data_IF_065577598398
#
_entry.id   IF_065577598398
#
_cell.length_a   1.000
_cell.length_b   1.000
_cell.length_c   1.000
_cell.angle_alpha   90.00
_cell.angle_beta   90.00
_cell.angle_gamma   90.00
#
_symmetry.space_group_name_H-M   'P 1'
#
loop_
_entity.id
_entity.type
_entity.pdbx_description
1 polymer ?
#
# COMPACT_ATOMS: atom_id res chain seq x y z
N UNK A 1 -27.59 -3.45 7.68
CA UNK A 1 -26.01 -3.56 7.92
C UNK A 1 -25.52 -4.56 7.99
N UNK A 2 -25.12 -5.19 6.45
CA UNK A 2 -24.66 -6.86 7.17
C UNK A 2 -23.09 -6.72 8.17
N UNK A 3 -23.39 -7.59 8.79
CA UNK A 3 -21.74 -7.71 9.65
C UNK A 3 -20.81 -8.23 8.57
N UNK A 4 -20.02 -7.44 7.91
CA UNK A 4 -19.19 -8.57 7.16
C UNK A 4 -18.37 -9.24 8.13
N UNK A 5 -18.38 -10.15 8.01
CA UNK A 5 -17.45 -11.60 8.80
C UNK A 5 -16.13 -11.02 8.62
N UNK A 6 -15.74 -10.61 9.77
CA UNK A 6 -13.96 -10.30 10.10
C UNK A 6 -13.58 -11.32 9.72
N UNK A 7 -12.80 -11.40 8.93
CA UNK A 7 -12.40 -12.24 8.03
C UNK A 7 -10.83 -12.55 8.80
N UNK A 8 -10.38 -13.96 9.00
CA UNK A 8 -9.29 -14.62 9.91
C UNK A 8 -7.92 -14.13 9.33
N UNK A 9 -6.71 -14.01 10.40
CA UNK A 9 -5.80 -14.38 9.92
C UNK A 9 -5.60 -15.16 8.59
N UNK A 10 -3.99 -14.90 7.99
CA UNK A 10 -3.74 -15.52 7.10
C UNK A 10 -3.17 -17.06 7.86
N UNK A 11 -3.51 -17.98 7.58
CA UNK A 11 -2.68 -19.39 8.35
C UNK A 11 -1.44 -19.54 8.29
N UNK A 12 -0.92 -20.19 9.50
CA UNK A 12 0.46 -19.90 9.51
C UNK A 12 1.02 -20.54 8.60
N UNK A 13 1.00 -21.64 7.66
CA UNK A 13 0.81 -22.73 6.74
C UNK A 13 1.55 -21.90 5.41
N UNK A 14 0.69 -20.45 5.37
CA UNK A 14 0.17 -19.97 3.93
C UNK A 14 0.76 -18.44 4.29
N UNK A 15 1.57 -18.42 5.47
CA UNK A 15 2.08 -16.69 6.25
C UNK A 15 3.40 -16.22 4.93
N UNK A 16 4.21 -17.29 5.21
CA UNK A 16 5.60 -17.11 4.03
C UNK A 16 4.83 -16.69 3.02
N UNK A 17 4.06 -18.29 2.06
CA UNK A 17 3.88 -17.94 1.29
C UNK A 17 2.86 -16.34 0.52
N UNK A 18 2.23 -15.45 1.66
CA UNK A 18 1.73 -14.60 1.62
C UNK A 18 2.89 -13.69 1.12
N UNK A 19 3.67 -13.03 2.71
CA UNK A 19 5.04 -12.63 2.47
C UNK A 19 5.66 -12.73 1.12
N UNK A 20 6.20 -14.16 0.48
CA UNK A 20 6.70 -13.68 -0.68
C UNK A 20 5.68 -13.65 -2.02
N UNK A 21 4.46 -13.30 -2.08
CA UNK A 21 3.42 -13.16 -3.10
C UNK A 21 3.84 -11.62 -2.68
N UNK A 22 3.81 -10.92 -1.75
CA UNK A 22 3.85 -9.74 -1.20
C UNK A 22 5.09 -9.07 -2.08
N UNK A 23 6.36 -9.69 -1.85
CA UNK A 23 7.60 -8.98 -2.23
C UNK A 23 7.61 -9.14 -3.46
N UNK A 24 7.14 -10.29 -4.28
CA UNK A 24 6.88 -10.29 -5.96
C UNK A 24 6.07 -9.46 -6.49
N UNK A 25 4.90 -8.98 -5.62
CA UNK A 25 4.01 -7.64 -6.27
C UNK A 25 4.55 -7.00 -6.42
N UNK A 26 5.12 -6.36 -4.96
CA UNK A 26 5.84 -4.69 -4.94
C UNK A 26 7.10 -4.82 -5.77
N UNK A 27 7.84 -5.62 -5.93
CA UNK A 27 8.95 -5.81 -6.85
C UNK A 27 8.55 -5.34 -8.08
N UNK A 28 7.56 -6.30 -8.77
CA UNK A 28 6.93 -5.70 -10.06
C UNK A 28 6.19 -4.36 -9.79
N UNK A 29 5.48 -3.66 -8.96
CA UNK A 29 5.23 -2.23 -9.26
C UNK A 29 6.52 -1.25 -8.80
N UNK A 30 7.32 -1.60 -8.23
CA UNK A 30 8.89 -0.48 -8.70
C UNK A 30 9.71 -0.66 -9.81
N UNK A 31 9.07 -1.93 -10.66
CA UNK A 31 9.84 -1.98 -11.89
C UNK A 31 9.01 -0.81 -12.56
N UNK A 32 8.27 -1.21 -12.36
CA UNK A 32 6.73 -0.93 -13.73
C UNK A 32 6.38 0.39 -13.36
N UNK A 33 6.68 1.12 -12.19
CA UNK A 33 5.92 2.61 -11.95
C UNK A 33 6.47 3.28 -10.57
N UNK A 34 6.37 2.66 -9.59
CA UNK A 34 6.31 3.13 -8.30
C UNK A 34 7.90 3.59 -8.44
N UNK A 35 9.23 3.38 -8.99
CA UNK A 35 10.48 3.85 -8.84
C UNK A 35 10.50 5.38 -9.76
N UNK A 36 9.66 5.27 -10.79
CA UNK A 36 9.35 6.91 -11.56
C UNK A 36 8.93 7.71 -10.46
N UNK A 37 7.81 7.42 -9.81
CA UNK A 37 6.63 8.42 -9.23
C UNK A 37 7.34 8.71 -8.14
N UNK A 38 7.82 7.82 -7.41
CA UNK A 38 9.18 8.03 -6.20
C UNK A 38 9.64 9.53 -6.56
N UNK A 39 10.86 9.62 -7.98
CA UNK A 39 11.12 10.79 -7.97
C UNK A 39 10.66 11.71 -8.34
N UNK A 40 9.26 11.95 -9.30
CA UNK A 40 7.96 12.38 -9.84
C UNK A 40 7.49 13.43 -8.03
N UNK A 41 7.97 12.34 -7.23
CA UNK A 41 7.11 13.19 -6.03
C UNK A 41 8.09 14.17 -5.32
N UNK A 42 9.22 13.91 -5.45
CA UNK A 42 10.68 14.56 -4.67
C UNK A 42 10.83 16.38 -5.86
N UNK A 43 10.24 16.07 -6.89
CA UNK A 43 10.28 17.05 -7.92
C UNK A 43 8.98 17.77 -8.01
N UNK A 44 7.76 17.50 -7.47
CA UNK A 44 6.48 17.96 -7.27
C UNK A 44 5.79 17.68 -8.11
N UNK A 45 5.61 16.52 -8.96
CA UNK A 45 4.46 15.59 -9.50
C UNK A 45 4.43 16.45 -10.89
N UNK A 46 5.25 15.97 -12.78
CA UNK A 46 4.46 16.33 -13.57
C UNK A 46 2.78 16.34 -13.82
N UNK A 47 2.40 16.70 -14.37
CA UNK A 47 0.65 17.06 -14.61
C UNK A 47 0.16 15.72 -15.14
N UNK A 48 1.12 15.42 -16.17
CA UNK A 48 0.74 13.78 -16.81
C UNK A 48 0.65 13.03 -16.23
N UNK A 49 1.86 13.05 -15.05
CA UNK A 49 2.83 11.60 -14.25
C UNK A 49 1.42 11.71 -13.24
N UNK A 50 1.08 12.57 -11.99
CA UNK A 50 0.21 12.52 -11.69
C UNK A 50 -1.23 12.36 -12.10
N UNK A 51 -1.82 12.53 -13.42
CA UNK A 51 -3.09 12.08 -13.86
C UNK A 51 -2.88 10.45 -14.15
N UNK A 52 -2.02 9.97 -14.30
CA UNK A 52 -1.06 8.50 -14.20
C UNK A 52 -1.17 7.83 -13.28
N UNK A 53 -0.88 8.65 -12.29
CA UNK A 53 -1.12 7.76 -11.01
C UNK A 53 -2.18 7.39 -10.44
N UNK A 54 -3.18 8.55 -10.56
CA UNK A 54 -4.55 8.63 -10.11
C UNK A 54 -5.02 7.31 -10.60
N UNK A 55 -5.04 7.48 -11.82
CA UNK A 55 -6.03 6.02 -12.92
C UNK A 55 -5.13 4.36 -12.52
N UNK A 56 -4.25 4.24 -12.14
CA UNK A 56 -3.31 3.26 -11.96
C UNK A 56 -4.13 2.74 -10.48
N UNK A 57 -4.23 4.00 -9.42
CA UNK A 57 -4.84 3.32 -8.40
C UNK A 57 -5.88 3.18 -7.93
N UNK A 58 -6.96 3.61 -9.23
CA UNK A 58 -8.32 3.91 -9.25
C UNK A 58 -9.03 4.67 -8.17
N UNK A 59 -8.15 5.47 -8.35
CA UNK A 59 -8.84 6.71 -7.31
C UNK A 59 -9.73 7.71 -8.32
N UNK A 60 -9.94 7.31 -9.56
CA UNK A 60 -11.19 8.00 -10.21
C UNK A 60 -12.42 7.25 -10.65
N UNK A 61 -12.24 6.30 -9.67
CA UNK A 61 -13.67 5.42 -9.66
C UNK A 61 -14.60 6.71 -8.48
N UNK A 62 -15.54 5.81 -8.81
CA UNK A 62 -17.03 7.03 -7.62
C UNK A 62 -17.13 8.25 -8.07
N UNK A 63 -18.01 8.83 -7.55
CA UNK A 63 -18.31 10.26 -7.55
C UNK A 63 -17.26 11.25 -6.91
N UNK A 64 -16.80 10.44 -5.99
CA UNK A 64 -15.76 11.28 -5.14
C UNK A 64 -14.30 11.22 -6.46
N UNK A 65 -14.27 10.10 -7.12
CA UNK A 65 -12.82 9.96 -7.90
C UNK A 65 -13.20 10.77 -9.26
N UNK A 66 -14.01 11.02 -9.57
CA UNK A 66 -14.65 11.65 -10.63
C UNK A 66 -14.25 13.24 -10.25
N UNK A 67 -14.74 13.40 -8.73
CA UNK A 67 -14.08 15.44 -8.76
C UNK A 67 -13.08 15.31 -8.62
N UNK A 68 -12.37 14.14 -7.80
CA UNK A 68 -10.98 14.26 -7.88
C UNK A 68 -9.69 14.88 -9.20
N UNK A 69 -10.22 14.15 -10.29
CA UNK A 69 -9.88 14.18 -11.56
C UNK A 69 -9.85 15.46 -11.60
N UNK A 70 -11.55 15.47 -11.82
CA UNK A 70 -11.48 16.93 -12.38
C UNK A 70 -10.87 17.96 -11.77
N UNK A 71 -10.18 18.41 -10.26
CA UNK A 71 -9.60 18.71 -9.88
C UNK A 71 -7.95 18.20 -9.39
N UNK A 72 -7.48 18.00 -10.32
CA UNK A 72 -6.41 16.58 -10.38
C UNK A 72 -5.18 17.95 -9.67
N UNK A 73 -5.60 19.11 -10.41
CA UNK A 73 -4.46 20.09 -10.35
C UNK A 73 -4.16 20.64 -8.57
N UNK A 74 -5.15 20.95 -8.45
CA UNK A 74 -5.71 21.25 -7.01
C UNK A 74 -5.17 20.37 -5.87
N UNK A 75 -5.59 19.45 -6.07
CA UNK A 75 -4.97 18.07 -5.37
C UNK A 75 -3.74 17.54 -5.40
N UNK A 76 -3.27 18.05 -6.18
CA UNK A 76 -1.54 17.43 -6.68
C UNK A 76 -1.12 18.79 -5.84
N UNK A 77 -1.22 19.86 -6.17
CA UNK A 77 -1.28 21.10 -5.03
C UNK A 77 -1.29 20.75 -3.28
N UNK A 78 -2.22 20.84 -2.82
CA UNK A 78 -2.46 19.89 -1.47
C UNK A 78 -1.56 18.85 -1.42
N UNK A 79 -1.21 18.17 -1.84
CA UNK A 79 -0.19 16.96 -2.17
C UNK A 79 1.44 17.48 -1.85
N UNK A 80 1.66 18.21 -3.00
CA UNK A 80 3.23 18.91 -2.83
C UNK A 80 3.28 19.75 -1.70
N UNK A 81 2.33 20.70 -1.07
CA UNK A 81 1.96 21.82 0.33
C UNK A 81 2.03 20.58 1.17
N UNK A 82 2.16 19.85 1.59
CA UNK A 82 1.48 19.07 2.51
C UNK A 82 2.73 17.70 3.14
N UNK A 83 3.28 16.92 1.85
CA UNK A 83 4.22 16.04 1.82
C UNK A 83 5.98 16.44 1.39
N UNK A 84 5.66 17.37 0.41
CA UNK A 84 7.32 17.86 0.17
C UNK A 84 8.37 17.61 1.69
N UNK A 85 7.98 18.05 2.88
CA UNK A 85 8.79 17.99 4.15
C UNK A 85 8.80 16.78 4.57
N UNK A 86 10.15 16.38 5.38
CA UNK A 86 9.77 15.27 6.14
C UNK A 86 9.19 15.26 7.95
N UNK A 87 7.70 14.75 7.72
CA UNK A 87 6.82 14.44 8.34
C UNK A 87 7.55 14.10 10.13
N UNK A 88 7.22 15.06 10.93
CA UNK A 88 7.56 14.61 12.46
C UNK A 88 6.46 13.37 12.79
N UNK A 89 5.21 14.30 12.09
CA UNK A 89 3.87 13.30 12.84
C UNK A 89 2.82 12.90 11.17
N UNK A 90 2.98 11.40 10.91
CA UNK A 90 2.45 11.08 9.35
C UNK A 90 0.76 10.94 9.77
N UNK A 91 0.50 10.81 11.14
CA UNK A 91 -0.91 10.61 11.29
C UNK A 91 -1.20 12.33 11.00
N UNK A 92 -0.65 13.00 11.54
CA UNK A 92 -1.25 14.64 11.66
C UNK A 92 -1.45 15.19 10.25
N UNK A 93 -0.07 14.75 9.65
CA UNK A 93 -0.08 14.95 8.30
C UNK A 93 -0.83 14.76 7.24
N UNK A 94 -1.47 13.42 7.46
CA UNK A 94 -2.81 12.72 6.68
C UNK A 94 -3.81 13.55 6.85
N UNK A 95 -4.55 13.52 8.41
CA UNK A 95 -5.60 13.97 8.25
C UNK A 95 -5.43 15.66 8.36
N UNK A 96 -4.00 16.34 8.01
CA UNK A 96 -4.17 17.78 7.82
C UNK A 96 -4.78 17.85 6.33
N UNK A 97 -3.73 16.55 5.31
CA UNK A 97 -4.57 16.98 4.01
C UNK A 97 -5.48 16.31 3.75
N UNK A 98 -6.21 15.31 4.79
CA UNK A 98 -7.63 14.92 4.27
C UNK A 98 -8.55 16.03 4.73
N UNK A 99 -8.38 17.22 5.41
CA UNK A 99 -9.41 18.00 5.72
C UNK A 99 -9.03 19.48 4.85
N UNK A 100 -8.02 19.49 4.02
CA UNK A 100 -7.87 20.40 3.24
C UNK A 100 -8.18 19.92 2.02
N UNK A 101 -8.14 18.75 1.48
CA UNK A 101 -8.57 18.50 0.59
C UNK A 101 -10.42 18.28 0.85
N UNK A 102 -10.74 18.40 1.58
CA UNK A 102 -12.19 18.74 1.98
C UNK A 102 -12.63 19.81 1.44
N UNK A 103 -11.90 20.77 2.45
CA UNK A 103 -12.24 22.72 2.32
C UNK A 103 -11.87 22.55 0.82
N UNK A 104 -11.30 22.05 -0.13
CA UNK A 104 -10.92 23.03 -1.20
C UNK A 104 -11.85 22.17 -2.34
N UNK A 105 -11.89 20.97 -2.22
CA UNK A 105 -12.66 20.10 -2.71
C UNK A 105 -13.94 19.84 -2.66
N UNK A 106 -14.27 19.67 -1.45
CA UNK A 106 -15.43 19.03 -1.20
C UNK A 106 -15.79 17.67 -0.90
N UNK A 107 -14.64 16.84 -1.18
CA UNK A 107 -14.51 15.42 -0.97
C UNK A 107 -13.63 14.62 -0.02
N UNK A 108 -14.33 13.80 0.99
CA UNK A 108 -13.56 13.27 1.37
C UNK A 108 -12.10 12.31 1.29
N UNK A 109 -11.05 11.84 0.87
CA UNK A 109 -10.32 11.44 -0.05
C UNK A 109 -9.26 10.71 0.48
N UNK A 110 -9.29 10.23 1.95
CA UNK A 110 -8.17 9.22 2.89
C UNK A 110 -7.59 8.59 2.07
N UNK A 111 -7.79 7.66 1.05
CA UNK A 111 -6.91 6.59 0.43
C UNK A 111 -6.44 7.39 -0.87
N UNK A 112 -6.64 8.51 -1.38
CA UNK A 112 -5.84 8.95 -2.74
C UNK A 112 -4.76 10.03 -1.48
N UNK A 113 -5.19 10.97 -0.23
CA UNK A 113 -4.20 11.58 0.49
C UNK A 113 -3.19 10.63 0.88
N UNK A 114 -3.46 9.73 1.13
CA UNK A 114 -2.06 8.24 1.81
C UNK A 114 -1.55 8.00 0.80
N UNK A 115 -2.09 7.55 -0.45
CA UNK A 115 -1.10 6.99 -1.50
C UNK A 115 -0.64 8.54 -2.31
N UNK A 116 -1.04 9.35 -1.98
CA UNK A 116 0.00 10.51 -2.55
C UNK A 116 1.74 10.42 -1.59
N UNK A 117 1.05 10.44 0.01
CA UNK A 117 1.88 10.55 1.05
C UNK A 117 2.93 9.49 0.83
N UNK A 118 2.29 8.34 0.70
CA UNK A 118 2.98 7.31 0.14
C UNK A 118 4.57 7.07 -0.97
N UNK A 119 4.39 8.19 -1.49
CA UNK A 119 5.41 7.96 -2.76
C UNK A 119 6.73 9.17 -2.24
N UNK A 120 5.95 9.94 -1.76
CA UNK A 120 6.66 11.57 -0.98
C UNK A 120 7.81 10.43 -0.28
N UNK A 121 7.47 9.96 0.80
CA UNK A 121 7.59 9.21 2.15
C UNK A 121 7.64 7.78 2.14
N UNK A 122 8.56 7.23 0.97
CA UNK A 122 8.32 5.95 0.63
C UNK A 122 9.12 4.68 1.86
N UNK A 123 9.67 5.64 2.92
CA UNK A 123 10.33 4.13 3.78
C UNK A 123 9.82 4.56 4.65
N UNK A 124 8.48 5.46 5.37
CA UNK A 124 7.80 5.74 6.64
C UNK A 124 6.20 5.76 5.94
N UNK A 125 5.56 6.08 4.93
CA UNK A 125 4.43 5.66 4.99
C UNK A 125 3.59 4.41 4.60
N UNK A 126 2.55 4.62 4.63
CA UNK A 126 1.62 2.83 4.31
C UNK A 126 0.42 3.58 3.07
N UNK A 127 0.01 2.22 2.92
CA UNK A 127 -1.54 2.59 1.83
C UNK A 127 -2.65 2.45 2.75
N UNK A 128 -3.48 3.13 2.85
CA UNK A 128 -4.82 3.00 2.86
C UNK A 128 -5.89 2.50 1.99
N UNK A 129 -6.26 1.85 2.49
CA UNK A 129 -7.48 1.22 1.51
C UNK A 129 -8.55 0.62 2.68
N UNK A 130 -9.78 -0.27 2.36
CA UNK A 130 -10.33 -0.98 2.91
C UNK A 130 -10.03 -2.63 2.83
N UNK A 131 -9.33 -3.02 1.96
CA UNK A 131 -8.13 -4.33 2.26
C UNK A 131 -7.22 -4.00 3.01
N UNK A 132 -6.61 -3.26 3.40
CA UNK A 132 -5.66 -2.99 4.42
C UNK A 132 -6.05 -2.84 5.92
N UNK A 133 -7.54 -2.11 5.85
CA UNK A 133 -7.84 -2.28 7.16
C UNK A 133 -8.63 -3.44 7.20
N UNK A 134 -9.10 -3.98 6.69
CA UNK A 134 -9.69 -5.47 6.88
C UNK A 134 -8.20 -6.48 7.10
N UNK A 135 -7.44 -6.23 6.82
CA UNK A 135 -6.42 -6.95 7.08
C UNK A 135 -5.67 -6.76 8.36
N UNK A 136 -6.08 -5.05 8.77
CA UNK A 136 -5.34 -5.09 10.08
C UNK A 136 -6.53 -6.06 11.48
N UNK A 137 -7.55 -5.51 10.78
CA UNK A 137 -8.83 -6.06 11.34
C UNK A 137 -8.70 -7.64 11.64
N UNK A 138 -8.31 -8.31 10.89
CA UNK A 138 -8.15 -10.02 11.10
C UNK A 138 -7.22 -10.58 11.73
N UNK A 139 -5.87 -9.51 12.26
CA UNK A 139 -5.21 -9.90 12.88
C UNK A 139 -5.29 -8.68 14.35
N UNK A 140 -6.46 -8.16 14.87
CA UNK A 140 -7.23 -7.91 16.25
C UNK A 140 -7.05 -6.64 16.16
N UNK A 141 -6.43 -5.59 14.82
CA UNK A 141 -6.35 -4.47 14.96
C UNK A 141 -7.23 -3.41 15.36
N UNK A 142 -7.66 -1.73 15.21
CA UNK A 142 -8.42 -1.30 15.28
C UNK A 142 -9.24 -1.22 13.43
N UNK A 143 -10.45 -0.59 13.47
CA UNK A 143 -11.12 -0.19 12.14
C UNK A 143 -10.94 1.45 12.30
N UNK A 144 -10.43 1.95 13.54
CA UNK A 144 -10.32 3.37 13.35
C UNK A 144 -9.67 4.19 12.49
N UNK A 145 -9.69 4.93 11.52
CA UNK A 145 -8.31 5.77 10.74
C UNK A 145 -7.26 6.05 11.72
N UNK A 146 -8.34 7.01 13.07
CA UNK A 146 -7.37 7.95 13.90
C UNK A 146 -6.56 7.35 14.19
N UNK A 147 -5.93 5.77 14.51
CA UNK A 147 -4.88 5.13 15.11
C UNK A 147 -4.37 4.31 14.05
N UNK A 148 -4.70 4.26 12.58
CA UNK A 148 -4.18 3.37 11.51
C UNK A 148 -2.65 3.23 11.55
N UNK A 149 -1.87 4.55 11.60
CA UNK A 149 -0.12 4.75 11.56
C UNK A 149 0.17 3.81 12.76
N UNK A 150 -0.59 3.88 13.90
CA UNK A 150 0.11 3.17 15.08
C UNK A 150 -0.53 1.31 15.25
N UNK A 151 -1.54 1.18 14.80
CA UNK A 151 -1.88 0.12 14.79
C UNK A 151 -1.13 -0.81 13.12
N UNK A 152 -0.39 -0.03 11.98
CA UNK A 152 0.17 -0.75 11.31
C UNK A 152 1.78 -0.52 11.75
N UNK A 153 2.23 0.43 12.63
CA UNK A 153 3.57 0.10 13.18
C UNK A 153 3.48 -1.21 14.04
N UNK A 154 2.62 -1.17 14.29
CA UNK A 154 2.67 -2.48 15.80
C UNK A 154 2.64 -3.70 14.82
N UNK A 155 1.51 -3.83 13.28
CA UNK A 155 1.95 -5.04 12.84
C UNK A 155 3.29 -4.79 12.01
N UNK A 156 3.28 -4.13 11.91
CA UNK A 156 5.19 -4.27 10.92
C UNK A 156 6.09 -4.54 11.79
N UNK A 157 6.09 -3.97 13.18
CA UNK A 157 7.08 -4.47 14.18
C UNK A 157 7.09 -5.98 14.65
N UNK A 158 5.44 -6.57 15.04
CA UNK A 158 5.59 -7.93 15.16
C UNK A 158 5.52 -8.86 13.97
N UNK A 159 6.15 -8.47 12.72
CA UNK A 159 6.73 -9.30 11.53
C UNK A 159 7.87 -8.87 10.88
N UNK A 160 8.92 -7.96 11.43
CA UNK A 160 10.19 -7.65 11.22
C UNK A 160 11.04 -8.42 10.38
N UNK A 161 11.11 -9.51 11.66
CA UNK A 161 11.81 -10.42 11.01
C UNK A 161 11.26 -12.00 9.66
N UNK A 162 9.82 -11.98 9.84
CA UNK A 162 9.68 -12.51 8.79
C UNK A 162 9.42 -11.68 7.29
N UNK A 163 9.82 -10.69 7.94
CA UNK A 163 9.95 -9.86 6.40
C UNK A 163 11.61 -9.60 6.00
N UNK A 164 12.44 -9.94 7.36
CA UNK A 164 13.57 -9.92 6.86
C UNK A 164 14.03 -11.23 6.41
N UNK A 165 13.63 -12.16 6.85
CA UNK A 165 13.59 -13.70 5.80
C UNK A 165 13.79 -13.81 4.87
N UNK A 166 12.22 -13.45 4.47
CA UNK A 166 11.62 -13.14 3.22
C UNK A 166 11.96 -13.16 1.90
N UNK A 167 12.72 -11.14 2.50
CA UNK A 167 13.01 -10.40 1.66
C UNK A 167 14.55 -11.21 1.53
N UNK A 168 15.28 -11.03 2.33
CA UNK A 168 16.93 -11.03 1.99
C UNK A 168 17.12 -11.74 0.89
N UNK A 169 16.62 -12.78 0.86
CA UNK A 169 16.67 -13.97 -0.39
C UNK A 169 16.89 -13.26 -1.61
N UNK A 170 15.43 -12.47 -2.13
CA UNK A 170 14.85 -12.31 -3.19
C UNK A 170 15.66 -10.87 -3.88
N UNK A 171 15.90 -9.87 -2.72
CA UNK A 171 16.39 -8.88 -3.26
C UNK A 171 16.93 -7.85 -1.40
N UNK A 172 18.56 -8.18 -0.75
CA UNK A 172 19.22 -7.86 0.06
C UNK A 172 18.66 -6.66 0.23
N UNK A 173 18.94 -5.68 -0.37
CA UNK A 173 19.22 -4.28 -0.92
C UNK A 173 18.15 -3.72 -0.82
N UNK A 174 16.46 -4.41 -0.63
CA UNK A 174 14.99 -3.63 -0.71
C UNK A 174 15.40 -3.01 0.17
N UNK A 175 15.01 -1.67 -0.37
CA UNK A 175 14.94 -0.29 0.92
C UNK A 175 13.22 0.01 1.35
N UNK A 176 12.20 -1.16 1.27
CA UNK A 176 10.73 0.08 1.62
C UNK A 176 10.01 -1.35 2.36
N UNK A 177 10.59 -2.51 3.40
CA UNK A 177 9.94 -3.04 4.19
C UNK A 177 8.36 -2.59 4.40
N UNK A 178 7.92 -1.51 4.78
CA UNK A 178 6.76 -1.27 4.59
C UNK A 178 5.51 -1.27 3.86
N UNK A 179 6.18 -1.53 2.39
CA UNK A 179 5.77 -1.55 1.60
C UNK A 179 5.37 -3.16 1.49
N UNK A 180 5.91 -3.92 1.58
CA UNK A 180 5.68 -5.14 1.95
C UNK A 180 4.49 -5.11 2.35
N UNK A 181 4.32 -5.01 3.67
CA UNK A 181 3.46 -5.12 4.51
C UNK A 181 2.04 -4.74 4.44
N UNK A 182 2.33 -3.56 3.95
CA UNK A 182 0.93 -2.80 3.13
C UNK A 182 0.14 -4.20 1.99
N UNK A 183 0.97 -4.86 1.10
CA UNK A 183 0.53 -5.52 0.26
C UNK A 183 0.46 -6.98 1.23
N UNK A 184 0.71 -7.65 1.72
CA UNK A 184 0.46 -8.55 2.69
C UNK A 184 -1.00 -8.03 3.56
N UNK A 185 -1.12 -7.10 3.82
CA UNK A 185 -1.96 -7.07 4.82
C UNK A 185 -3.27 -6.67 3.66
N UNK A 186 -2.93 -6.42 2.58
CA UNK A 186 -3.99 -6.02 1.52
C UNK A 186 -4.44 -7.57 1.06
N UNK A 187 -3.61 -8.15 0.74
CA UNK A 187 -4.26 -9.52 0.62
C UNK A 187 -4.28 -10.73 1.68
N UNK A 188 -3.98 -10.07 2.95
CA UNK A 188 -4.77 -10.72 4.27
C UNK A 188 -6.62 -9.99 4.41
N UNK A 189 -6.92 -8.70 3.49
CA UNK A 189 -8.27 -8.54 3.83
C UNK A 189 -8.93 -8.38 2.56
N UNK A 190 -8.20 -9.07 1.38
CA UNK A 190 -8.98 -10.05 0.42
C UNK A 190 -9.64 -11.24 0.38
N UNK A 191 -11.01 -11.15 -0.16
CA UNK A 191 -11.98 -11.86 -0.13
C UNK A 191 -11.43 -13.37 -0.82
N UNK A 192 -10.71 -13.20 -2.11
CA UNK A 192 -10.33 -14.43 -2.70
C UNK A 192 -8.80 -14.62 -2.74
N UNK A 193 -8.41 -13.95 -1.61
CA UNK A 193 -6.66 -14.32 -1.08
C UNK A 193 -6.29 -15.71 -1.63
N UNK A 194 -7.23 -16.84 -0.69
CA UNK A 194 -6.74 -18.25 -1.32
C UNK A 194 -6.25 -18.62 -2.94
N UNK A 195 -6.71 -17.93 -3.29
CA UNK A 195 -6.71 -18.20 -5.27
C UNK A 195 -5.21 -17.52 -5.18
N UNK A 196 -5.16 -16.20 -4.80
CA UNK A 196 -3.79 -16.02 -5.60
C UNK A 196 -2.62 -16.64 -4.87
N UNK A 197 -2.98 -17.06 -3.41
CA UNK A 197 -2.00 -17.76 -2.75
C UNK A 197 -1.74 -19.48 -3.52
N UNK A 198 -2.79 -19.95 -4.26
CA UNK A 198 -2.79 -21.14 -4.90
C UNK A 198 -1.72 -20.49 -6.12
N UNK A 199 -1.92 -19.75 -7.00
CA UNK A 199 -1.05 -18.93 -7.84
C UNK A 199 0.24 -18.99 -7.62
N UNK A 200 0.73 -18.35 -6.55
CA UNK A 200 1.99 -18.06 -5.97
C UNK A 200 2.76 -19.72 -6.10
N UNK A 201 2.13 -20.12 -4.87
CA UNK A 201 2.10 -22.26 -5.09
C UNK A 201 3.07 -22.35 -5.74
N UNK A 202 2.09 -22.75 -7.04
CA UNK A 202 2.78 -22.77 -8.45
C UNK A 202 3.85 -22.68 -9.08
N UNK A 203 3.62 -20.94 -9.17
CA UNK A 203 4.51 -20.37 -9.64
C UNK A 203 5.89 -20.74 -9.01
N UNK A 204 6.19 -20.75 -7.80
CA UNK A 204 7.47 -21.43 -6.40
C UNK A 204 7.77 -22.29 -7.02
N UNK A 205 6.66 -23.51 -6.89
CA UNK A 205 7.22 -24.99 -7.74
C UNK A 205 7.71 -25.00 -8.86
N UNK A 206 7.29 -24.38 -9.89
CA UNK A 206 7.72 -24.47 -11.20
C UNK A 206 9.17 -23.49 -11.11
N UNK A 207 9.47 -22.83 -10.71
CA UNK A 207 10.43 -22.06 -10.58
C UNK A 207 11.82 -22.72 -9.86
N UNK A 208 11.33 -23.77 -8.97
CA UNK A 208 12.54 -24.83 -8.14
C UNK A 208 12.92 -26.30 -9.36
N UNK A 209 11.50 -26.70 -10.27
CA UNK A 209 11.80 -27.34 -10.67
C UNK A 209 13.01 -27.37 -11.72
N UNK A 210 12.94 -26.15 -12.78
CA UNK A 210 13.35 -25.80 -13.43
C UNK A 210 14.82 -25.20 -12.85
N UNK A 211 15.31 -25.11 -11.92
CA UNK A 211 16.45 -24.90 -11.43
C UNK A 211 17.25 -26.09 -10.82
N UNK A 212 17.01 -27.61 -10.72
CA UNK A 212 16.96 -28.66 -11.09
C UNK A 212 17.32 -29.10 -12.25
N UNK A 213 16.56 -28.93 -13.33
CA UNK A 213 16.64 -29.39 -14.55
C UNK A 213 17.86 -29.00 -15.25
N UNK A 214 18.08 -27.39 -14.97
CA UNK A 214 19.74 -26.92 -15.80
C UNK A 214 20.32 -27.40 -15.13
N UNK A 215 20.53 -27.98 -13.91
CA UNK A 215 22.21 -27.63 -13.45
C UNK A 215 22.64 -29.40 -13.63
#
# INVERSE_FOLDING_TARGET
MNKASVLQPIEPENERLAWLWACCEQLALLNRHDAAWIQEAKNGWEMNEFKRFLRTYSLQRGKHGKTLVENAERFRDICNESFSGIPDDLQAVWEKSIEDTRRILEITARSACLKAMWYYHPHLGTMYDSYVQRGLASYGYSNNPKVFFEDFNNFVSSKTELIERVVAPLNPKYPYPKRLADKFLWLAGYQDRNRILRSTRISVQITHVEKLDGS
#
